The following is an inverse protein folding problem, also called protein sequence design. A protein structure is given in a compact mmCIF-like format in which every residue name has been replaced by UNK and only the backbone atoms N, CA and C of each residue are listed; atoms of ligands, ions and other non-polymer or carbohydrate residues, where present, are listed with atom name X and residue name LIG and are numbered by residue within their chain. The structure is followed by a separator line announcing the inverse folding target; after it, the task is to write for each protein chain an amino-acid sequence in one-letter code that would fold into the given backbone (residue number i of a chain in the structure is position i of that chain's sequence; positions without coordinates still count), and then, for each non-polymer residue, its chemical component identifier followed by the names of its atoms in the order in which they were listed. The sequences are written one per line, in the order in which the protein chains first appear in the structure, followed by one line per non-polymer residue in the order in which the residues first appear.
data_IF_953666840582
#
_entry.id   IF_953666840582
#
_cell.length_a   1.000
_cell.length_b   1.000
_cell.length_c   1.000
_cell.angle_alpha   90.00
_cell.angle_beta   90.00
_cell.angle_gamma   90.00
#
_symmetry.space_group_name_H-M   'P 1'
#
loop_
_entity.id
_entity.type
_entity.pdbx_description
1 polymer ?
#
# COMPACT_ATOMS: atom_id res chain seq x y z
N UNK A 1 -49.00 48.18 -14.32
CA UNK A 1 -48.18 48.00 -13.78
C UNK A 1 -47.34 48.71 -14.38
N UNK A 2 -46.17 49.47 -13.40
CA UNK A 2 -45.49 51.00 -14.09
C UNK A 2 -44.32 50.62 -14.26
N UNK A 3 -43.78 51.19 -15.25
CA UNK A 3 -42.67 50.50 -15.94
C UNK A 3 -40.92 50.17 -15.27
N UNK A 4 -41.37 51.20 -13.91
CA UNK A 4 -40.51 50.73 -12.62
C UNK A 4 -40.94 49.25 -12.33
N UNK A 5 -42.27 49.00 -12.21
CA UNK A 5 -42.32 47.47 -11.56
C UNK A 5 -42.12 46.16 -12.80
N UNK A 6 -42.17 46.63 -13.70
CA UNK A 6 -42.30 45.63 -14.84
C UNK A 6 -40.28 45.46 -14.80
N UNK A 7 -39.78 46.44 -14.41
CA UNK A 7 -38.18 46.45 -14.97
C UNK A 7 -37.88 45.23 -13.47
N UNK A 8 -38.53 45.62 -12.17
CA UNK A 8 -38.14 45.29 -11.33
C UNK A 8 -38.26 43.62 -11.21
N UNK A 9 -39.12 42.97 -12.02
CA UNK A 9 -40.27 41.55 -12.45
C UNK A 9 -39.20 41.15 -13.15
N UNK A 10 -38.44 41.85 -14.59
CA UNK A 10 -37.41 41.15 -15.13
C UNK A 10 -36.82 41.39 -14.25
N UNK A 11 -36.09 41.94 -13.65
CA UNK A 11 -34.87 41.85 -12.66
C UNK A 11 -34.73 39.95 -11.82
N UNK A 12 -35.96 40.24 -11.05
CA UNK A 12 -36.34 39.02 -10.21
C UNK A 12 -36.18 37.55 -10.79
N UNK A 13 -36.82 37.98 -12.78
CA UNK A 13 -36.96 36.40 -13.44
C UNK A 13 -35.08 36.33 -13.90
N UNK A 14 -34.47 37.20 -14.23
CA UNK A 14 -33.20 37.51 -14.44
C UNK A 14 -32.64 36.16 -13.61
N UNK A 15 -32.34 36.94 -12.50
CA UNK A 15 -31.44 36.57 -11.14
C UNK A 15 -31.73 35.07 -10.82
N UNK A 16 -33.63 34.67 -10.85
CA UNK A 16 -33.94 33.71 -10.37
C UNK A 16 -33.30 32.71 -11.85
N UNK A 17 -33.39 32.66 -12.81
CA UNK A 17 -33.15 31.79 -13.85
C UNK A 17 -31.30 31.60 -13.82
N UNK A 18 -30.82 32.55 -13.13
CA UNK A 18 -28.67 32.45 -12.99
C UNK A 18 -28.88 31.79 -11.60
N UNK A 19 -29.64 31.64 -10.97
CA UNK A 19 -29.44 30.70 -9.64
C UNK A 19 -29.82 29.38 -9.80
N UNK A 20 -31.22 28.91 -11.03
CA UNK A 20 -31.32 27.85 -11.56
C UNK A 20 -30.17 26.73 -11.84
N UNK A 21 -29.20 27.81 -13.18
CA UNK A 21 -28.16 27.91 -13.80
C UNK A 21 -27.06 27.45 -12.74
N UNK A 22 -26.88 27.96 -11.74
CA UNK A 22 -25.73 27.90 -11.18
C UNK A 22 -26.23 26.58 -10.17
N UNK A 23 -27.55 26.24 -9.37
CA UNK A 23 -27.86 25.16 -9.28
C UNK A 23 -27.60 23.86 -9.61
N UNK A 24 -27.89 23.75 -10.64
CA UNK A 24 -27.63 22.82 -11.87
C UNK A 24 -26.07 22.58 -11.89
N UNK A 25 -25.02 23.79 -12.36
CA UNK A 25 -23.93 23.53 -12.23
C UNK A 25 -23.59 23.31 -10.79
N UNK A 26 -23.76 23.80 -9.66
CA UNK A 26 -23.20 22.76 -8.47
C UNK A 26 -23.56 21.59 -8.35
N UNK A 27 -25.07 20.97 -8.81
CA UNK A 27 -25.47 19.80 -8.68
C UNK A 27 -24.52 18.64 -9.78
N UNK A 28 -24.18 18.94 -10.63
CA UNK A 28 -23.08 18.49 -11.70
C UNK A 28 -22.05 18.14 -11.31
N UNK A 29 -21.37 19.83 -10.59
CA UNK A 29 -19.91 19.50 -10.22
C UNK A 29 -20.21 18.44 -9.06
N UNK A 30 -21.04 18.15 -7.68
CA UNK A 30 -21.30 17.59 -6.83
C UNK A 30 -21.05 16.03 -7.37
N UNK A 31 -21.62 15.36 -8.46
CA UNK A 31 -21.83 14.46 -8.83
C UNK A 31 -20.45 13.74 -9.55
N UNK A 32 -19.98 14.75 -10.31
CA UNK A 32 -18.56 14.29 -10.59
C UNK A 32 -17.49 14.47 -9.43
N UNK A 33 -17.58 15.08 -8.70
CA UNK A 33 -16.83 14.89 -7.00
C UNK A 33 -16.98 13.32 -6.39
N UNK A 34 -18.48 13.37 -6.67
CA UNK A 34 -18.77 12.31 -5.51
C UNK A 34 -17.98 10.61 -6.84
N UNK A 35 -17.95 11.02 -7.99
CA UNK A 35 -17.54 10.04 -8.88
C UNK A 35 -16.18 10.13 -8.53
N UNK A 36 -15.23 10.96 -8.36
CA UNK A 36 -14.02 11.48 -8.38
C UNK A 36 -13.53 10.45 -6.94
N UNK A 37 -14.31 10.90 -5.91
CA UNK A 37 -14.23 10.11 -4.52
C UNK A 37 -14.12 8.85 -4.58
N UNK A 38 -15.40 8.36 -5.30
CA UNK A 38 -15.44 6.80 -5.26
C UNK A 38 -14.32 6.39 -5.71
N UNK A 39 -13.82 6.96 -6.99
CA UNK A 39 -12.96 6.08 -7.68
C UNK A 39 -11.31 5.89 -7.18
N UNK A 40 -11.39 7.11 -6.18
CA UNK A 40 -10.06 7.68 -5.49
C UNK A 40 -10.26 6.54 -4.09
N UNK A 41 -11.54 6.17 -3.55
CA UNK A 41 -11.45 5.12 -2.24
C UNK A 41 -11.14 3.73 -2.79
N UNK A 42 -11.19 3.18 -4.02
CA UNK A 42 -11.12 2.06 -4.91
C UNK A 42 -9.45 2.15 -4.79
N UNK A 43 -8.70 2.89 -5.58
CA UNK A 43 -7.81 3.39 -5.68
C UNK A 43 -6.54 2.93 -4.25
N UNK A 44 -7.22 3.87 -3.06
CA UNK A 44 -6.95 3.83 -1.77
C UNK A 44 -6.91 2.40 -1.71
N UNK A 45 -7.89 1.91 -1.11
CA UNK A 45 -8.34 0.25 -0.86
C UNK A 45 -7.02 -0.78 -1.87
N UNK A 46 -7.10 -0.54 -2.96
CA UNK A 46 -6.41 -1.48 -4.10
C UNK A 46 -4.57 -1.14 -3.70
N UNK A 47 -4.60 0.24 -3.21
CA UNK A 47 -3.20 0.44 -2.75
C UNK A 47 -2.54 -0.33 -1.58
N UNK A 48 -3.92 -0.02 -0.55
CA UNK A 48 -3.69 -0.54 0.88
C UNK A 48 -3.42 -2.21 0.25
N UNK A 49 -3.86 -2.78 -0.33
CA UNK A 49 -4.35 -4.48 -0.79
C UNK A 49 -2.62 -4.76 -0.61
N UNK A 50 -2.35 -3.71 -1.69
CA UNK A 50 -0.59 -3.82 -2.50
C UNK A 50 0.30 -3.83 -1.46
N UNK A 51 0.13 -2.98 -0.58
CA UNK A 51 1.49 -2.53 0.37
C UNK A 51 0.94 -3.60 1.47
N UNK A 52 -0.02 -4.01 1.53
CA UNK A 52 -0.23 -5.29 2.89
C UNK A 52 0.93 -6.78 2.11
N UNK A 53 0.31 -7.10 1.09
CA UNK A 53 0.69 -8.07 0.25
C UNK A 53 2.30 -8.16 0.36
N UNK A 54 2.74 -6.51 0.10
CA UNK A 54 4.12 -6.55 -0.43
C UNK A 54 4.83 -6.42 1.26
N UNK A 55 4.28 -5.66 2.08
CA UNK A 55 4.68 -6.10 4.05
C UNK A 55 4.93 -7.49 3.93
N UNK A 56 4.02 -8.31 3.72
CA UNK A 56 4.07 -9.52 4.21
C UNK A 56 4.68 -10.99 3.13
N UNK A 57 4.96 -10.32 1.52
CA UNK A 57 6.02 -10.93 1.18
C UNK A 57 7.57 -10.51 1.88
N UNK A 58 8.17 -8.96 1.95
CA UNK A 58 9.41 -8.87 2.77
C UNK A 58 9.58 -9.66 3.74
N UNK A 59 8.37 -10.12 4.78
CA UNK A 59 8.37 -10.25 6.16
C UNK A 59 8.81 -11.87 5.47
N UNK A 60 8.33 -12.42 4.43
CA UNK A 60 8.17 -13.54 4.58
C UNK A 60 10.04 -13.71 3.64
N UNK A 61 9.83 -12.96 2.81
CA UNK A 61 11.78 -13.12 2.43
C UNK A 61 12.57 -12.86 3.37
N UNK A 62 12.75 -11.47 4.54
CA UNK A 62 13.23 -11.59 5.80
C UNK A 62 13.14 -13.25 6.58
N UNK A 63 12.38 -13.72 6.82
CA UNK A 63 12.44 -15.43 7.59
C UNK A 63 12.94 -16.04 6.89
N UNK A 64 12.64 -16.13 5.27
CA UNK A 64 13.65 -16.99 4.27
C UNK A 64 15.15 -16.94 4.44
N UNK A 65 15.21 -15.97 4.34
CA UNK A 65 17.06 -15.47 4.80
C UNK A 65 17.41 -15.69 5.70
N UNK A 66 16.96 -15.16 7.12
CA UNK A 66 17.19 -15.78 8.38
C UNK A 66 17.50 -17.40 8.57
N UNK A 67 16.52 -17.89 8.24
CA UNK A 67 16.97 -19.42 8.19
C UNK A 67 17.74 -20.21 7.25
N UNK A 68 18.24 -19.18 5.86
CA UNK A 68 18.66 -20.13 5.17
C UNK A 68 20.54 -19.33 5.83
N UNK A 69 20.83 -18.22 6.72
CA UNK A 69 22.07 -17.76 7.07
C UNK A 69 22.23 -18.96 8.15
N UNK A 70 20.98 -18.96 8.97
CA UNK A 70 21.21 -20.03 10.12
C UNK A 70 21.72 -21.52 9.74
N UNK A 71 20.56 -21.48 8.70
CA UNK A 71 21.49 -23.32 8.21
C UNK A 71 22.59 -23.50 7.46
N UNK A 72 23.41 -21.85 6.79
CA UNK A 72 24.84 -21.94 6.49
C UNK A 72 25.55 -22.11 7.70
N UNK A 73 25.00 -21.34 9.00
CA UNK A 73 26.24 -21.69 9.84
C UNK A 73 26.29 -22.55 10.55
N UNK A 74 25.29 -23.59 11.16
CA UNK A 74 25.18 -24.91 11.26
C UNK A 74 25.85 -25.84 10.58
N UNK A 75 26.03 -24.93 9.60
CA UNK A 75 26.21 -26.64 8.30
C UNK A 75 27.60 -26.64 8.52
N UNK A 76 28.41 -24.85 8.61
CA UNK A 76 29.86 -24.29 8.92
C UNK A 76 30.35 -25.44 10.05
N UNK A 77 29.40 -25.08 10.65
CA UNK A 77 29.71 -25.43 12.40
C UNK A 77 30.03 -27.12 12.46
N UNK A 78 28.98 -28.12 11.83
CA UNK A 78 28.71 -29.16 11.79
C UNK A 78 30.13 -29.72 10.87
N UNK A 79 30.75 -28.90 9.81
CA UNK A 79 31.72 -29.31 9.30
C UNK A 79 33.25 -28.93 10.37
N UNK A 80 33.72 -28.23 10.92
CA UNK A 80 34.08 -27.76 12.05
C UNK A 80 34.71 -28.92 13.15
N UNK A 81 33.47 -29.47 13.35
CA UNK A 81 32.74 -30.50 14.21
C UNK A 81 34.14 -32.15 13.89
N UNK A 82 33.38 -32.20 12.54
CA UNK A 82 33.61 -33.25 12.10
C UNK A 82 35.07 -33.01 11.55
N UNK A 83 36.13 -32.16 11.35
CA UNK A 83 37.10 -32.06 11.03
C UNK A 83 38.29 -32.09 12.47
N UNK A 84 37.40 -31.35 13.65
CA UNK A 84 38.20 -31.56 14.55
C UNK A 84 38.26 -33.79 15.38
N UNK A 85 36.97 -33.60 15.01
CA UNK A 85 37.06 -35.01 15.19
C UNK A 85 37.71 -36.08 14.87
N UNK A 86 37.92 -36.13 13.76
CA UNK A 86 38.70 -36.85 12.64
C UNK A 86 40.33 -36.31 13.37
N UNK A 87 40.84 -35.43 13.39
CA UNK A 87 42.03 -34.96 13.70
C UNK A 87 42.60 -35.31 15.68
N UNK A 88 41.68 -35.40 16.38
CA UNK A 88 41.73 -36.34 17.54
C UNK A 88 41.86 -37.67 17.31
N UNK A 89 40.96 -38.30 16.05
CA UNK A 89 41.19 -39.75 16.12
C UNK A 89 42.60 -40.15 15.75
N UNK A 90 43.22 -39.36 14.96
CA UNK A 90 44.15 -39.54 14.17
C UNK A 90 45.90 -39.93 15.10
N UNK A 91 45.29 -38.42 16.12
CA UNK A 91 46.32 -38.24 17.11
C UNK A 91 46.09 -39.66 17.88
N UNK A 92 44.84 -40.21 18.07
CA UNK A 92 45.14 -41.14 19.55
C UNK A 92 45.33 -42.55 18.81
N UNK A 93 45.17 -42.66 17.32
CA UNK A 93 45.77 -43.40 16.54
C UNK A 93 47.50 -43.97 16.25
N UNK A 94 47.99 -42.96 15.96
CA UNK A 94 49.43 -42.46 16.37
C UNK A 94 49.87 -42.84 17.95
N UNK A 95 49.30 -42.69 19.16
CA UNK A 95 49.68 -42.84 20.11
C UNK A 95 50.16 -44.32 20.82
N UNK A 96 49.12 -45.06 20.02
CA UNK A 96 48.59 -46.38 20.08
C UNK A 96 49.61 -47.24 18.99
N UNK A 97 50.48 -46.87 18.47
CA UNK A 97 51.90 -47.13 17.49
C UNK A 97 52.71 -47.29 18.61
#
# INVERSE_FOLDING_TARGET
MTEQEQRTLQLFETRTRQLILQYRDASERNRQLQEEISARDRQIEELKAQLDALTQEYANLKTAKMIEISSGENASAQKRIAKLTREVDKCIAMLNV
#
